data_IF_938383196325
#
_entry.id   IF_938383196325
#
_cell.length_a   1.000
_cell.length_b   1.000
_cell.length_c   1.000
_cell.angle_alpha   90.00
_cell.angle_beta   90.00
_cell.angle_gamma   90.00
#
_symmetry.space_group_name_H-M   'P 1'
#
loop_
_entity.id
_entity.type
_entity.pdbx_description
1 polymer ?
#
# COMPACT_ATOMS: atom_id res chain seq x y z
N UNK A 1 -2.02 28.22 9.53
CA UNK A 1 -1.07 28.00 8.98
C UNK A 1 -1.24 26.61 7.91
N UNK A 2 -1.35 26.48 7.40
CA UNK A 2 -1.14 26.37 5.65
C UNK A 2 -0.30 24.80 6.12
N UNK A 3 -1.42 23.57 5.81
CA UNK A 3 -0.68 22.31 5.23
C UNK A 3 -0.74 22.36 3.60
N UNK A 4 0.07 23.52 3.29
CA UNK A 4 0.37 24.13 2.12
C UNK A 4 1.57 22.52 1.50
N UNK A 5 1.23 21.32 1.80
CA UNK A 5 1.64 20.63 0.70
C UNK A 5 0.51 19.87 0.15
N UNK A 6 -0.12 20.40 -1.38
CA UNK A 6 -0.99 20.04 -2.28
C UNK A 6 -0.73 18.37 -2.68
N UNK A 7 0.70 18.40 -2.74
CA UNK A 7 0.67 16.54 -2.88
C UNK A 7 -0.15 15.63 -1.88
N UNK A 8 -0.84 14.68 -3.29
CA UNK A 8 -1.37 13.71 -3.07
C UNK A 8 -0.88 12.77 -2.15
N UNK A 9 0.26 12.74 -1.43
CA UNK A 9 1.14 11.64 -1.04
C UNK A 9 0.26 11.16 0.05
N UNK A 10 0.64 9.39 0.27
CA UNK A 10 0.15 8.92 1.25
C UNK A 10 0.92 9.51 2.93
N UNK A 11 1.68 10.32 2.80
CA UNK A 11 2.59 10.87 3.95
C UNK A 11 2.07 12.12 4.25
N UNK A 12 1.18 12.86 2.90
CA UNK A 12 0.50 14.13 3.45
C UNK A 12 -0.86 13.79 3.77
N UNK A 13 -1.27 12.64 3.25
CA UNK A 13 -2.96 12.31 3.90
C UNK A 13 -2.28 11.56 5.60
N UNK A 14 -1.36 11.45 5.68
CA UNK A 14 -1.36 10.81 7.43
C UNK A 14 -1.17 11.97 7.91
N UNK A 15 -0.34 12.65 7.72
CA UNK A 15 -0.60 14.36 8.25
C UNK A 15 -1.94 15.00 8.43
N UNK A 16 -2.24 14.79 7.34
CA UNK A 16 -3.69 15.18 7.48
C UNK A 16 -5.01 14.61 8.75
N UNK A 17 -4.27 13.42 8.49
CA UNK A 17 -5.47 12.67 9.63
C UNK A 17 -5.10 12.64 10.62
N UNK A 18 -4.06 13.00 11.03
CA UNK A 18 -3.20 13.46 12.12
C UNK A 18 -3.14 14.76 13.15
N UNK A 19 -3.98 15.51 12.14
CA UNK A 19 -4.40 17.34 11.97
C UNK A 19 -3.13 18.15 11.57
N UNK A 20 -2.10 17.81 12.01
CA UNK A 20 -0.82 18.63 11.91
C UNK A 20 0.78 17.56 11.58
N UNK A 21 1.56 18.64 11.27
CA UNK A 21 2.61 17.98 11.31
C UNK A 21 3.84 17.71 12.86
N UNK A 22 2.80 18.40 13.40
CA UNK A 22 3.90 18.82 14.81
C UNK A 22 3.37 17.96 15.68
N UNK A 23 1.56 16.99 15.51
CA UNK A 23 0.81 16.35 16.18
C UNK A 23 1.77 14.69 15.57
N UNK A 24 1.91 14.80 14.26
CA UNK A 24 2.13 13.36 13.42
C UNK A 24 3.86 13.16 14.04
N UNK A 25 4.17 14.30 14.17
CA UNK A 25 5.95 14.32 14.43
C UNK A 25 5.98 13.80 16.37
N UNK A 26 4.81 14.35 17.08
CA UNK A 26 4.92 13.73 18.24
C UNK A 26 4.36 12.01 18.48
N UNK A 27 3.47 12.04 17.19
CA UNK A 27 3.48 10.58 17.30
C UNK A 27 4.34 9.59 17.00
N UNK A 28 5.45 10.01 15.95
CA UNK A 28 6.37 8.93 15.72
C UNK A 28 8.19 9.30 16.09
N UNK A 29 8.07 10.20 17.22
CA UNK A 29 9.03 10.78 18.10
C UNK A 29 9.54 11.63 17.00
N UNK A 30 9.51 12.48 16.16
CA UNK A 30 10.14 13.17 15.10
C UNK A 30 9.58 14.58 15.59
N UNK A 31 10.77 15.36 14.78
CA UNK A 31 10.73 17.05 14.80
C UNK A 31 9.40 17.40 13.92
N UNK A 32 8.46 18.54 13.38
CA UNK A 32 8.04 18.80 12.43
C UNK A 32 9.04 19.21 11.56
N UNK A 33 10.17 19.84 11.49
CA UNK A 33 10.60 20.08 10.21
C UNK A 33 11.65 18.83 9.40
N UNK A 34 11.67 18.04 9.91
CA UNK A 34 11.88 16.46 9.11
C UNK A 34 10.53 15.76 8.71
N UNK A 35 9.48 15.99 9.15
CA UNK A 35 8.41 16.20 8.08
C UNK A 35 8.19 16.90 7.35
N UNK A 36 8.42 18.15 7.08
CA UNK A 36 8.42 18.66 6.40
C UNK A 36 9.72 18.22 5.34
N UNK A 37 10.55 18.28 5.80
CA UNK A 37 11.93 17.28 4.91
C UNK A 37 11.25 16.61 4.03
N UNK A 38 10.37 15.36 4.66
CA UNK A 38 9.78 14.31 3.67
C UNK A 38 8.93 14.96 2.81
N UNK A 39 8.13 15.44 3.31
CA UNK A 39 6.97 15.88 1.98
C UNK A 39 7.60 16.84 0.85
N UNK A 40 8.57 17.59 1.31
CA UNK A 40 9.35 19.05 0.62
C UNK A 40 9.91 17.83 -0.43
N UNK A 41 10.66 16.71 -0.09
CA UNK A 41 11.67 16.42 -0.77
C UNK A 41 10.67 14.58 -1.62
N UNK A 42 9.53 14.86 -1.09
CA UNK A 42 8.85 13.26 -1.44
C UNK A 42 8.90 12.00 -0.98
N UNK A 43 10.31 12.09 0.10
CA UNK A 43 10.79 10.99 0.86
C UNK A 43 9.66 10.44 1.18
N UNK A 44 9.51 8.88 0.78
CA UNK A 44 8.63 7.61 1.68
C UNK A 44 9.07 7.81 3.26
N UNK A 45 7.92 7.10 3.73
CA UNK A 45 8.14 7.50 5.18
C UNK A 45 8.78 5.69 5.39
N UNK A 46 10.00 6.19 6.63
CA UNK A 46 10.69 4.85 6.97
C UNK A 46 10.42 3.85 7.33
N UNK A 47 10.16 2.72 7.68
CA UNK A 47 9.77 1.44 7.61
C UNK A 47 9.41 1.23 8.93
N UNK A 48 9.88 1.96 9.81
CA UNK A 48 9.97 2.02 11.29
C UNK A 48 8.81 2.61 11.98
N UNK A 49 8.52 3.71 11.00
CA UNK A 49 7.41 4.22 11.33
C UNK A 49 6.10 3.68 10.55
N UNK A 50 5.82 3.03 9.60
CA UNK A 50 4.90 2.45 8.85
C UNK A 50 3.61 2.02 9.99
N UNK A 51 4.55 1.19 10.47
CA UNK A 51 3.08 0.34 11.73
C UNK A 51 2.93 1.40 12.71
N UNK A 52 3.39 2.17 13.64
CA UNK A 52 3.27 3.47 13.96
C UNK A 52 1.93 4.43 13.34
N UNK A 53 2.27 4.43 12.20
CA UNK A 53 1.50 5.40 11.35
C UNK A 53 0.02 4.40 11.24
N UNK A 54 0.60 3.57 10.59
CA UNK A 54 -0.68 2.44 10.68
C UNK A 54 -1.86 2.20 11.60
N UNK A 55 -1.34 2.16 12.74
CA UNK A 55 -2.35 2.23 14.15
C UNK A 55 -3.07 3.45 14.11
N UNK A 56 -2.49 4.54 13.83
CA UNK A 56 -2.78 6.06 14.52
C UNK A 56 -3.55 6.87 13.34
N UNK A 57 -3.13 6.43 12.53
CA UNK A 57 -4.16 6.85 10.90
C UNK A 57 -4.91 6.05 10.36
N UNK A 58 -4.71 4.75 10.15
CA UNK A 58 -5.89 3.53 10.01
C UNK A 58 -4.74 4.00 8.12
N UNK A 59 -4.21 4.19 7.78
CA UNK A 59 -3.45 4.23 6.41
C UNK A 59 -2.90 2.90 6.03
N UNK A 60 -3.21 2.28 5.07
CA UNK A 60 -2.65 0.84 4.89
C UNK A 60 -0.87 1.30 4.93
N UNK A 61 -0.09 0.35 5.06
CA UNK A 61 1.40 0.15 4.86
C UNK A 61 2.13 0.31 3.02
N UNK A 62 0.45 -0.25 2.17
CA UNK A 62 0.84 -0.49 0.90
C UNK A 62 0.69 1.23 0.13
N UNK A 63 -0.13 1.98 1.12
CA UNK A 63 -0.39 3.30 0.70
C UNK A 63 0.89 3.85 0.81
N UNK A 64 1.41 3.57 2.09
CA UNK A 64 2.42 4.59 2.75
C UNK A 64 3.84 4.11 2.03
N UNK A 65 3.99 3.37 1.07
CA UNK A 65 4.86 2.27 0.69
C UNK A 65 5.12 1.44 0.12
N UNK A 66 4.05 1.93 -1.34
CA UNK A 66 4.24 0.95 -2.25
C UNK A 66 5.36 0.24 -2.63
N UNK A 67 6.43 0.99 -3.06
CA UNK A 67 7.82 0.29 -3.38
C UNK A 67 8.34 -0.82 -2.71
N UNK A 68 8.23 -0.99 -1.30
CA UNK A 68 8.67 -2.13 -0.38
C UNK A 68 7.28 -3.15 -0.18
N UNK A 69 6.08 -2.64 -0.06
CA UNK A 69 4.99 -3.85 -0.18
C UNK A 69 4.13 -3.39 -1.70
N UNK A 70 4.48 -3.89 -2.41
CA UNK A 70 3.67 -3.72 -3.39
C UNK A 70 2.52 -4.61 -3.31
N UNK A 71 1.11 -4.04 -3.37
CA UNK A 71 -0.01 -4.58 -3.30
C UNK A 71 0.70 -5.71 -4.41
N UNK A 72 0.61 -6.90 -3.73
CA UNK A 72 0.12 -8.30 -4.76
C UNK A 72 -1.07 -8.04 -5.07
N UNK A 73 -1.21 -7.64 -6.47
CA UNK A 73 -2.46 -7.87 -7.17
C UNK A 73 -1.68 -9.15 -7.07
N UNK A 74 -2.59 -9.89 -6.14
CA UNK A 74 -3.46 -11.22 -6.44
C UNK A 74 -3.90 -11.34 -7.32
N UNK A 75 -3.60 -12.23 -8.71
CA UNK A 75 -4.82 -12.51 -9.70
C UNK A 75 -5.62 -12.76 -8.15
N UNK A 76 -6.89 -13.03 -8.33
CA UNK A 76 -8.04 -13.32 -7.00
C UNK A 76 -8.18 -14.84 -7.86
N UNK A 77 -9.22 -15.73 -7.18
CA UNK A 77 -8.94 -16.51 -5.64
C UNK A 77 -9.59 -18.10 -6.34
N UNK A 78 -9.03 -18.37 -5.49
CA UNK A 78 -9.76 -20.30 -6.26
C UNK A 78 -9.20 -21.11 -4.99
N UNK A 79 -10.19 -21.27 -3.93
CA UNK A 79 -10.50 -23.04 -3.25
C UNK A 79 -11.11 -23.78 -4.34
N UNK A 80 -10.42 -25.05 -4.48
CA UNK A 80 -10.98 -25.86 -5.14
C UNK A 80 -11.95 -25.95 -6.53
N UNK A 81 -10.84 -26.39 -7.99
CA UNK A 81 -11.81 -27.03 -8.63
C UNK A 81 -10.23 -28.37 -8.68
N UNK A 82 -11.04 -29.08 -7.61
CA UNK A 82 -10.22 -30.53 -8.49
C UNK A 82 -10.94 -30.62 -9.90
N UNK A 83 -10.54 -30.59 -11.12
CA UNK A 83 -11.24 -31.58 -12.08
C UNK A 83 -10.32 -31.38 -13.57
N UNK A 84 -9.37 -32.63 -13.27
CA UNK A 84 -9.09 -33.25 -14.26
C UNK A 84 -9.66 -34.29 -14.70
N UNK A 85 -10.78 -33.69 -16.07
CA UNK A 85 -10.94 -34.01 -16.65
C UNK A 85 -11.99 -33.63 -17.99
N UNK A 86 -11.23 -32.80 -18.95
CA UNK A 86 -12.13 -33.63 -20.64
C UNK A 86 -10.85 -33.01 -21.32
N UNK A 87 -10.26 -33.73 -22.07
CA UNK A 87 -9.87 -33.91 -23.21
C UNK A 87 -10.63 -35.05 -24.06
N UNK A 88 -11.89 -34.62 -25.14
CA UNK A 88 -12.71 -35.24 -25.65
C UNK A 88 -11.86 -35.49 -26.90
N UNK A 89 -12.15 -36.71 -26.97
CA UNK A 89 -12.17 -37.29 -28.45
C UNK A 89 -12.25 -36.71 -29.59
N UNK A 90 -11.95 -36.83 -30.81
CA UNK A 90 -12.78 -37.41 -31.87
C UNK A 90 -11.31 -38.62 -32.64
N UNK A 91 -12.17 -40.20 -32.42
CA UNK A 91 -12.89 -41.35 -33.46
C UNK A 91 -12.26 -40.96 -35.03
N UNK A 92 -11.12 -40.80 -35.52
CA UNK A 92 -10.51 -41.11 -36.90
C UNK A 92 -10.88 -42.40 -37.01
N UNK A 93 -11.43 -42.89 -38.19
CA UNK A 93 -12.23 -44.16 -38.62
C UNK A 93 -11.32 -45.21 -39.24
N UNK A 94 -11.53 -46.44 -38.52
CA UNK A 94 -11.27 -47.73 -39.18
C UNK A 94 -12.08 -47.69 -39.86
N UNK A 95 -11.54 -47.79 -41.49
CA UNK A 95 -11.47 -48.55 -42.64
C UNK A 95 -11.05 -49.60 -43.40
N UNK A 96 -11.75 -50.87 -43.45
CA UNK A 96 -11.02 -52.16 -44.12
C UNK A 96 -10.17 -52.90 -43.03
#
# INVERSE_FOLDING_TARGET
MALEHESESALALAVRKAGSQTAFGRLIGKRQSVIHDWLRDEKPLPAEYVLAVEAATGISRHELRADIYPLAESPEPAASVAKTATTGDPLEGVRS
#
